data_IF_793602392485
#
_entry.id   IF_793602392485
#
_cell.length_a   1.000
_cell.length_b   1.000
_cell.length_c   1.000
_cell.angle_alpha   90.00
_cell.angle_beta   90.00
_cell.angle_gamma   90.00
#
_symmetry.space_group_name_H-M   'P 1'
#
loop_
_entity.id
_entity.type
_entity.pdbx_description
1 polymer ?
#
# COMPACT_ATOMS: atom_id res chain seq x y z
N UNK A 1 53.26 16.41 49.40
CA UNK A 1 52.42 14.99 49.08
C UNK A 1 51.48 15.72 47.77
N UNK A 2 51.42 15.19 47.08
CA UNK A 2 50.39 15.06 45.82
C UNK A 2 49.57 14.01 45.74
N UNK A 3 48.16 14.14 46.24
CA UNK A 3 47.04 13.26 46.24
C UNK A 3 46.61 12.96 43.94
N UNK A 4 46.80 11.82 44.36
CA UNK A 4 46.29 11.14 42.95
C UNK A 4 44.68 10.96 42.83
N UNK A 5 44.45 11.50 42.12
CA UNK A 5 43.12 11.30 41.48
C UNK A 5 42.64 10.00 40.69
N UNK A 6 41.68 8.78 40.33
CA UNK A 6 41.46 7.62 39.97
C UNK A 6 40.81 8.00 38.76
N UNK A 7 41.39 8.26 37.35
CA UNK A 7 40.74 8.17 36.34
C UNK A 7 39.57 6.56 36.29
N UNK A 8 38.36 7.22 36.27
CA UNK A 8 37.46 6.60 35.76
C UNK A 8 37.21 6.60 34.14
N UNK A 9 38.00 5.09 33.32
CA UNK A 9 37.41 4.53 31.98
C UNK A 9 36.03 4.41 31.90
N UNK A 10 34.84 5.41 31.08
CA UNK A 10 33.32 4.73 30.84
C UNK A 10 33.74 3.65 29.51
N UNK A 11 33.53 2.45 29.91
CA UNK A 11 33.36 1.28 28.70
C UNK A 11 31.99 1.32 28.32
N UNK A 12 32.08 2.28 27.12
CA UNK A 12 30.73 2.17 25.83
C UNK A 12 30.45 1.37 25.37
N UNK A 13 29.80 0.32 25.72
CA UNK A 13 29.06 -1.09 25.06
C UNK A 13 28.23 -0.62 24.15
N UNK A 14 28.76 -0.22 22.93
CA UNK A 14 27.33 -0.36 21.55
C UNK A 14 26.72 -1.66 21.46
N UNK A 15 25.44 -1.82 21.83
CA UNK A 15 24.64 -2.89 21.26
C UNK A 15 24.74 -2.58 19.69
N UNK A 16 24.81 -3.50 18.84
CA UNK A 16 24.45 -3.85 17.44
C UNK A 16 23.23 -4.40 17.64
N UNK A 17 22.02 -4.19 17.04
CA UNK A 17 21.16 -4.35 16.83
C UNK A 17 21.12 -4.94 15.69
N UNK A 18 21.22 -6.70 15.60
CA UNK A 18 20.98 -6.82 14.56
C UNK A 18 19.73 -7.01 14.04
N UNK A 19 19.41 -6.30 12.78
CA UNK A 19 17.32 -6.75 12.20
C UNK A 19 17.84 -7.83 11.26
N UNK A 20 17.26 -9.29 12.22
CA UNK A 20 17.00 -10.23 11.30
C UNK A 20 16.27 -9.77 10.11
N UNK A 21 16.10 -10.45 8.84
CA UNK A 21 15.35 -9.66 7.55
C UNK A 21 14.42 -11.07 8.39
N UNK A 22 13.01 -10.57 8.40
CA UNK A 22 11.84 -11.73 8.53
C UNK A 22 11.74 -12.90 7.36
N UNK A 23 12.29 -13.77 7.41
CA UNK A 23 12.52 -15.03 6.80
C UNK A 23 10.96 -15.12 5.91
N UNK A 24 10.87 -15.32 5.04
CA UNK A 24 9.30 -15.57 4.23
C UNK A 24 9.53 -17.47 4.44
N UNK A 25 8.12 -17.40 4.67
CA UNK A 25 7.69 -18.45 5.12
C UNK A 25 7.76 -19.31 3.94
N UNK A 26 8.20 -21.04 4.31
CA UNK A 26 7.84 -21.41 2.76
C UNK A 26 6.57 -21.82 1.86
N UNK A 27 5.66 -21.23 2.65
CA UNK A 27 3.93 -21.09 1.79
C UNK A 27 3.64 -19.55 1.45
N UNK A 28 4.57 -18.75 2.06
CA UNK A 28 4.67 -17.16 1.41
C UNK A 28 4.52 -17.15 -0.01
N UNK A 29 3.72 -16.21 -0.68
CA UNK A 29 3.43 -16.16 -2.09
C UNK A 29 4.00 -14.70 -2.65
N UNK A 30 5.17 -14.35 -3.13
CA UNK A 30 5.64 -12.78 -3.68
C UNK A 30 5.24 -12.77 -5.42
N UNK A 31 4.18 -11.50 -4.71
CA UNK A 31 3.54 -11.23 -6.09
C UNK A 31 5.39 -10.48 -6.80
N UNK A 32 5.50 -10.62 -8.33
CA UNK A 32 6.91 -10.39 -8.72
C UNK A 32 6.25 -9.24 -9.98
N UNK A 33 6.78 -8.34 -9.91
CA UNK A 33 6.85 -6.96 -10.74
C UNK A 33 6.65 -7.37 -12.17
N UNK A 34 6.98 -8.29 -12.81
CA UNK A 34 6.24 -8.77 -14.29
C UNK A 34 4.61 -9.53 -14.55
N UNK A 35 4.40 -9.71 -13.19
CA UNK A 35 2.65 -9.98 -12.87
C UNK A 35 1.58 -9.28 -13.16
N UNK A 36 2.29 -7.61 -13.07
CA UNK A 36 1.13 -6.60 -12.87
C UNK A 36 0.43 -6.44 -14.29
N UNK A 37 -0.87 -6.52 -14.22
CA UNK A 37 -1.75 -6.12 -15.62
C UNK A 37 -2.25 -4.78 -15.07
N UNK A 38 -2.61 -4.12 -16.39
CA UNK A 38 -3.82 -2.60 -16.43
C UNK A 38 -5.16 -3.25 -16.50
N UNK A 39 -6.07 -2.95 -14.94
CA UNK A 39 -6.91 -3.27 -14.94
C UNK A 39 -7.98 -2.37 -15.28
N UNK A 40 -7.63 -0.90 -15.39
CA UNK A 40 -8.29 0.16 -15.25
C UNK A 40 -7.65 0.72 -16.48
N UNK A 41 -8.18 1.46 -17.50
CA UNK A 41 -7.96 2.87 -18.15
C UNK A 41 -9.09 3.70 -19.05
N UNK A 42 -8.57 4.83 -18.03
CA UNK A 42 -9.77 5.50 -19.09
C UNK A 42 -8.80 6.13 -20.26
N UNK A 43 -9.73 6.81 -21.34
CA UNK A 43 -9.19 6.57 -22.28
C UNK A 43 -7.69 7.63 -22.88
N UNK A 44 -7.53 7.03 -23.36
CA UNK A 44 -5.59 7.60 -23.68
C UNK A 44 -4.45 6.91 -23.79
N UNK A 45 -3.68 6.69 -24.47
CA UNK A 45 -2.39 5.38 -25.01
C UNK A 45 -1.71 5.18 -23.14
N UNK A 46 -1.41 5.85 -22.13
CA UNK A 46 -0.50 6.05 -21.75
C UNK A 46 -0.34 4.71 -20.00
N UNK A 47 0.56 4.53 -20.33
CA UNK A 47 1.56 3.47 -18.75
C UNK A 47 2.28 4.20 -18.13
N UNK A 48 2.42 4.94 -17.39
CA UNK A 48 3.73 5.79 -16.40
C UNK A 48 4.26 4.59 -15.40
N UNK A 49 3.68 3.16 -15.71
CA UNK A 49 4.13 2.82 -14.62
C UNK A 49 5.88 1.59 -15.52
N UNK A 50 6.94 1.89 -14.72
CA UNK A 50 7.60 0.69 -14.97
C UNK A 50 8.92 -0.22 -13.83
N UNK A 51 9.39 -1.26 -14.72
CA UNK A 51 10.00 -2.13 -13.53
C UNK A 51 11.10 -1.64 -13.20
N UNK A 52 11.66 -1.06 -11.98
CA UNK A 52 12.89 -0.20 -11.54
C UNK A 52 13.82 -1.61 -10.91
N UNK A 53 15.17 -1.61 -10.42
CA UNK A 53 15.58 -2.29 -9.30
C UNK A 53 16.43 -1.18 -8.51
N UNK A 54 16.55 -1.95 -6.98
CA UNK A 54 17.02 -1.26 -6.11
C UNK A 54 17.66 -2.72 -5.42
N UNK A 55 19.02 -2.09 -5.49
CA UNK A 55 20.15 -3.14 -4.17
C UNK A 55 19.52 -4.86 -4.99
N UNK A 56 19.33 -4.70 -5.74
CA UNK A 56 18.89 -5.89 -6.93
C UNK A 56 17.66 -6.79 -6.98
N UNK A 57 16.75 -6.08 -5.97
CA UNK A 57 14.98 -5.80 -5.64
C UNK A 57 14.26 -5.12 -6.86
N UNK A 58 13.72 -5.63 -7.53
CA UNK A 58 12.62 -5.59 -8.82
C UNK A 58 11.46 -4.81 -8.01
N UNK A 59 11.05 -3.24 -8.36
CA UNK A 59 9.94 -2.32 -7.94
C UNK A 59 9.07 -2.18 -9.12
N UNK A 60 8.30 -1.54 -8.49
CA UNK A 60 6.84 -0.93 -9.92
C UNK A 60 7.34 0.11 -9.06
N UNK A 61 7.74 1.09 -10.55
CA UNK A 61 7.64 2.94 -10.26
C UNK A 61 6.55 3.72 -11.12
N UNK A 62 5.74 4.11 -10.59
CA UNK A 62 4.76 5.37 -11.25
C UNK A 62 5.15 6.20 -11.20
N UNK A 63 5.18 7.00 -12.54
CA UNK A 63 5.38 8.87 -12.49
C UNK A 63 4.28 9.37 -13.33
N UNK A 64 2.84 9.93 -12.73
CA UNK A 64 1.99 9.96 -13.27
C UNK A 64 2.39 11.67 -13.74
N UNK A 65 1.84 12.23 -14.82
CA UNK A 65 2.33 13.46 -14.99
C UNK A 65 1.24 14.17 -15.54
N UNK A 66 0.45 15.71 -15.41
CA UNK A 66 -0.84 15.86 -15.66
C UNK A 66 -0.87 16.12 -16.65
N UNK A 67 -1.92 15.63 -17.26
CA UNK A 67 -2.78 14.98 -18.27
C UNK A 67 -2.86 14.04 -18.76
N UNK A 68 -2.15 13.09 -18.05
CA UNK A 68 -2.20 11.57 -18.23
C UNK A 68 -3.62 11.27 -17.72
N UNK A 69 -4.15 9.87 -18.25
CA UNK A 69 -5.19 9.16 -17.49
C UNK A 69 -4.78 8.24 -16.69
N UNK A 70 -5.51 8.42 -15.17
CA UNK A 70 -5.22 7.07 -14.28
C UNK A 70 -5.27 6.26 -14.78
N UNK A 71 -4.29 5.06 -14.60
CA UNK A 71 -4.33 3.76 -14.79
C UNK A 71 -3.92 3.18 -13.61
N UNK A 72 -4.90 1.70 -13.25
CA UNK A 72 -4.45 0.91 -12.05
C UNK A 72 -3.73 0.06 -12.55
N UNK A 73 -2.75 -0.88 -12.43
CA UNK A 73 -2.29 -1.92 -12.36
C UNK A 73 -3.24 -3.22 -11.04
N UNK A 74 -2.68 -4.24 -11.63
CA UNK A 74 -3.61 -5.30 -10.60
C UNK A 74 -2.99 -6.34 -10.69
N UNK A 75 -3.10 -7.34 -9.90
CA UNK A 75 -2.68 -8.65 -9.73
C UNK A 75 -3.47 -9.51 -9.10
N UNK A 76 -4.58 -10.36 -10.15
CA UNK A 76 -5.22 -11.07 -9.65
C UNK A 76 -5.00 -12.77 -9.17
N UNK A 77 -5.68 -12.93 -7.91
CA UNK A 77 -5.23 -13.70 -6.85
C UNK A 77 -5.51 -15.49 -7.61
N UNK A 78 -4.64 -16.07 -7.68
CA UNK A 78 -5.14 -17.70 -8.53
C UNK A 78 -6.24 -18.06 -7.07
N UNK A 79 -7.11 -19.01 -7.98
CA UNK A 79 -8.80 -18.95 -7.64
C UNK A 79 -7.93 -20.01 -6.54
N UNK A 80 -7.15 -20.67 -6.05
CA UNK A 80 -7.25 -22.24 -5.29
C UNK A 80 -6.33 -21.69 -4.52
N UNK A 81 -5.92 -20.12 -4.25
CA UNK A 81 -5.33 -19.06 -2.86
C UNK A 81 -6.06 -18.36 -2.65
N UNK A 82 -7.64 -17.92 -2.84
CA UNK A 82 -8.39 -17.03 -2.70
C UNK A 82 -8.65 -16.71 -0.96
N UNK A 83 -8.56 -17.89 -0.94
CA UNK A 83 -9.11 -18.56 0.67
C UNK A 83 -8.55 -19.03 1.44
N UNK A 84 -6.84 -19.29 1.19
CA UNK A 84 -6.35 -19.81 1.89
C UNK A 84 -4.73 -18.29 2.31
N UNK A 85 -4.84 -16.92 1.93
CA UNK A 85 -4.22 -15.97 1.99
C UNK A 85 -5.02 -15.28 3.31
N UNK A 86 -3.38 -14.99 4.35
CA UNK A 86 -4.71 -14.20 5.67
C UNK A 86 -4.21 -12.92 5.80
N UNK A 87 -3.19 -12.72 5.17
CA UNK A 87 -2.58 -11.33 5.30
C UNK A 87 -1.70 -11.45 3.68
N UNK A 88 -1.79 -9.70 3.54
CA UNK A 88 -0.88 -8.95 2.79
C UNK A 88 -0.19 -7.83 3.33
N UNK A 89 1.57 -8.23 2.95
CA UNK A 89 2.52 -7.32 3.44
C UNK A 89 2.96 -6.47 1.81
N UNK A 90 3.15 -5.55 1.92
CA UNK A 90 3.41 -4.46 0.85
C UNK A 90 4.89 -3.48 1.36
N UNK A 91 5.85 -2.93 0.65
CA UNK A 91 6.42 -2.19 1.03
C UNK A 91 6.18 -0.66 -0.14
N UNK A 92 6.21 0.68 -0.13
CA UNK A 92 5.79 1.53 -0.77
C UNK A 92 6.86 3.07 -0.45
N UNK A 93 6.79 3.63 -0.99
CA UNK A 93 6.93 4.62 -0.76
C UNK A 93 7.00 6.32 -1.62
N UNK A 94 6.44 7.42 -0.80
CA UNK A 94 6.15 8.81 -1.82
C UNK A 94 7.40 9.06 -2.23
N UNK A 95 7.34 9.65 -3.78
CA UNK A 95 8.48 10.24 -4.30
C UNK A 95 7.97 11.61 -4.60
N UNK A 96 7.13 11.80 -4.90
CA UNK A 96 6.17 13.09 -5.61
C UNK A 96 4.71 13.40 -5.04
N UNK A 97 4.32 13.64 -4.28
CA UNK A 97 2.90 13.96 -3.75
C UNK A 97 2.02 15.14 -4.76
N UNK A 98 1.06 14.71 -4.97
CA UNK A 98 -0.23 16.00 -5.42
C UNK A 98 -0.47 16.96 -4.51
N UNK A 99 -0.40 18.03 -5.78
CA UNK A 99 -0.52 19.31 -4.83
C UNK A 99 -1.69 19.29 -3.84
N UNK A 100 -1.89 19.36 -2.69
CA UNK A 100 -2.75 19.57 -1.69
C UNK A 100 -3.59 17.66 -1.64
N UNK A 101 -2.96 17.37 -2.49
CA UNK A 101 -4.07 15.24 -2.43
C UNK A 101 -4.62 14.96 -0.97
N UNK A 102 -5.85 15.01 -1.06
CA UNK A 102 -6.78 14.52 0.07
C UNK A 102 -7.59 14.00 -0.42
N UNK A 103 -7.65 12.27 -0.49
CA UNK A 103 -9.24 11.62 -0.24
C UNK A 103 -10.12 11.52 -0.07
N UNK A 104 -9.95 12.28 0.85
CA UNK A 104 -11.21 12.27 2.00
C UNK A 104 -11.79 13.67 1.62
N UNK A 105 -11.29 14.56 0.29
CA UNK A 105 -11.84 15.75 0.17
C UNK A 105 -12.27 16.14 -1.27
N UNK A 106 -13.57 16.04 -1.06
CA UNK A 106 -13.97 16.26 -2.79
C UNK A 106 -12.96 17.14 -3.68
N UNK A 107 -12.96 16.75 -4.99
CA UNK A 107 -12.10 17.15 -6.26
C UNK A 107 -10.83 17.43 -5.57
N UNK A 108 -10.25 16.48 -4.31
CA UNK A 108 -8.61 16.17 -4.60
C UNK A 108 -8.60 14.95 -4.39
N UNK A 109 -8.97 14.39 -4.76
CA UNK A 109 -9.10 12.83 -4.26
C UNK A 109 -7.55 12.47 -4.89
N UNK A 110 -6.97 13.01 -5.01
CA UNK A 110 -5.19 11.83 -5.77
C UNK A 110 -4.46 12.16 -4.54
N UNK A 111 -3.57 10.69 -4.83
CA UNK A 111 -2.52 10.51 -3.82
C UNK A 111 -1.47 9.98 -4.89
N UNK A 112 -0.57 10.31 -3.81
CA UNK A 112 0.95 9.57 -4.28
C UNK A 112 1.21 8.03 -4.60
N UNK A 113 0.47 7.15 -3.75
CA UNK A 113 0.65 5.75 -3.89
C UNK A 113 -0.81 5.30 -3.24
N UNK A 114 -1.67 4.18 -3.76
CA UNK A 114 -2.83 3.61 -3.75
C UNK A 114 -2.24 2.50 -3.14
N UNK A 115 -2.97 1.81 -2.93
CA UNK A 115 -3.54 -0.28 -2.40
C UNK A 115 -4.76 0.04 -2.79
N UNK A 116 -5.01 -1.15 -3.62
CA UNK A 116 -6.61 -1.89 -3.52
C UNK A 116 -6.44 -3.26 -2.95
N UNK A 117 -6.92 -3.65 -1.66
CA UNK A 117 -7.56 -5.04 -1.24
C UNK A 117 -8.68 -4.96 -1.39
N UNK A 118 -9.22 -6.71 -2.93
CA UNK A 118 -10.01 -6.57 -3.08
C UNK A 118 -10.78 -8.12 -2.88
N UNK A 119 -11.94 -7.98 -2.48
CA UNK A 119 -12.77 -9.56 -1.81
C UNK A 119 -14.33 -9.57 -2.69
N UNK A 120 -14.28 -10.39 -3.17
CA UNK A 120 -15.74 -10.85 -3.92
C UNK A 120 -16.80 -11.99 -3.33
N UNK A 121 -17.95 -11.22 -3.11
CA UNK A 121 -18.88 -12.28 -2.61
C UNK A 121 -20.07 -12.24 -3.57
N UNK A 122 -20.45 -13.71 -4.15
CA UNK A 122 -21.73 -13.53 -5.56
C UNK A 122 -21.12 -12.62 -6.80
N UNK A 123 -21.95 -11.50 -7.00
CA UNK A 123 -21.75 -10.35 -7.96
C UNK A 123 -21.26 -8.89 -7.14
N UNK A 124 -20.88 -9.08 -5.68
CA UNK A 124 -20.22 -8.17 -5.12
C UNK A 124 -18.63 -7.84 -4.83
N UNK A 125 -18.50 -6.73 -4.94
CA UNK A 125 -17.04 -6.48 -4.93
C UNK A 125 -16.70 -5.64 -3.46
N UNK A 126 -15.69 -5.55 -2.55
CA UNK A 126 -15.33 -5.10 -1.38
C UNK A 126 -14.03 -4.75 -2.03
N UNK A 127 -13.68 -3.68 -1.14
CA UNK A 127 -12.56 -2.89 -1.75
C UNK A 127 -12.02 -2.38 -0.90
N UNK A 128 -11.06 -2.02 -0.04
CA UNK A 128 -10.03 -0.89 1.09
C UNK A 128 -9.25 -0.22 -0.03
N UNK A 129 -9.50 1.24 -0.27
CA UNK A 129 -8.69 1.69 -0.70
C UNK A 129 -7.39 2.37 0.44
N UNK A 130 -6.23 1.80 0.58
CA UNK A 130 -5.33 2.53 1.30
C UNK A 130 -4.47 3.19 0.50
N UNK A 131 -4.33 4.77 1.22
CA UNK A 131 -3.59 5.56 0.28
C UNK A 131 -2.55 5.94 0.98
N UNK A 132 -1.52 6.98 0.19
CA UNK A 132 -0.95 7.51 1.12
C UNK A 132 -0.69 9.29 0.11
N UNK A 133 -1.68 10.19 1.04
CA UNK A 133 -2.06 11.01 1.16
C UNK A 133 -1.07 12.23 0.86
N UNK A 134 -1.40 13.43 0.77
CA UNK A 134 -0.57 14.35 0.74
C UNK A 134 -0.41 15.26 1.71
N UNK A 135 -2.00 15.50 2.25
CA UNK A 135 -2.26 16.50 3.34
C UNK A 135 -3.35 15.59 4.09
N UNK A 136 -4.01 14.59 3.61
CA UNK A 136 -4.80 13.78 4.71
C UNK A 136 -4.41 13.53 6.10
N UNK A 137 -5.76 12.95 6.78
CA UNK A 137 -5.25 12.86 8.51
C UNK A 137 -4.94 11.17 8.24
N UNK A 138 -4.25 10.85 8.39
CA UNK A 138 -3.42 9.47 8.74
C UNK A 138 -4.51 8.64 9.68
N UNK A 139 -5.04 7.91 9.46
CA UNK A 139 -6.20 6.74 9.96
C UNK A 139 -7.94 7.19 10.01
N UNK A 140 -7.61 8.27 9.06
CA UNK A 140 -9.65 8.69 8.46
C UNK A 140 -9.97 7.65 7.31
N UNK A 141 -10.51 7.37 7.92
CA UNK A 141 -11.86 6.55 6.53
C UNK A 141 -12.51 7.74 6.17
N UNK A 142 -13.16 6.92 4.92
CA UNK A 142 -13.66 8.00 3.86
C UNK A 142 -14.19 8.03 2.89
N UNK A 143 -14.71 8.07 1.92
CA UNK A 143 -15.00 7.72 0.25
C UNK A 143 -15.85 6.57 0.44
N UNK A 144 -16.67 6.50 1.22
CA UNK A 144 -17.41 5.14 1.92
C UNK A 144 -18.53 4.71 0.31
N UNK A 145 -18.72 4.07 -0.16
CA UNK A 145 -19.48 3.39 -1.27
C UNK A 145 -20.15 2.40 -1.12
N UNK A 146 -21.47 2.12 -0.92
CA UNK A 146 -22.42 1.35 -0.67
C UNK A 146 -23.75 1.21 -1.73
N UNK A 147 -23.21 0.11 -2.72
CA UNK A 147 -24.48 -0.33 -3.48
C UNK A 147 -24.64 -1.89 -4.00
N UNK A 148 -25.74 -2.38 -4.44
CA UNK A 148 -25.55 -3.66 -4.53
C UNK A 148 -24.41 -4.40 -5.04
N UNK A 149 -23.25 -3.76 -5.76
CA UNK A 149 -22.44 -4.38 -6.49
C UNK A 149 -21.06 -4.29 -6.40
N UNK A 150 -21.56 -3.07 -5.32
CA UNK A 150 -20.02 -2.51 -4.83
C UNK A 150 -19.58 -1.54 -3.41
N UNK A 151 -18.90 -2.13 -2.33
CA UNK A 151 -18.35 -1.44 -1.16
C UNK A 151 -17.18 -1.36 -1.28
N UNK A 152 -17.13 0.10 -0.81
CA UNK A 152 -15.51 0.60 -1.17
C UNK A 152 -15.19 1.59 0.13
N UNK A 153 -14.31 1.55 0.87
CA UNK A 153 -13.59 2.82 2.07
C UNK A 153 -12.23 2.96 1.88
N UNK A 154 -11.95 4.11 1.78
CA UNK A 154 -10.79 4.41 1.61
C UNK A 154 -10.09 5.00 2.53
N UNK A 155 -8.40 4.73 3.28
CA UNK A 155 -8.13 4.89 4.17
C UNK A 155 -6.97 5.47 4.21
N UNK A 156 -6.80 6.77 4.93
CA UNK A 156 -5.41 7.31 4.53
C UNK A 156 -4.54 6.41 5.57
N UNK A 157 -3.38 5.64 5.35
CA UNK A 157 -2.95 5.40 5.35
C UNK A 157 -1.52 5.91 6.22
N UNK A 158 -1.29 6.47 4.86
CA UNK A 158 0.11 7.42 5.04
C UNK A 158 -0.24 8.70 4.73
N UNK A 159 0.52 10.13 5.40
CA UNK A 159 0.49 11.06 4.57
C UNK A 159 2.03 11.79 4.72
N UNK A 160 1.87 13.07 3.76
CA UNK A 160 2.90 14.13 3.33
C UNK A 160 4.10 13.31 3.05
N UNK A 161 5.20 13.92 3.03
CA UNK A 161 6.71 13.26 2.57
C UNK A 161 7.07 12.58 3.22
N UNK A 162 7.03 11.36 2.68
CA UNK A 162 8.20 10.27 2.83
C UNK A 162 9.70 10.43 3.03
N UNK A 163 10.30 11.27 2.69
CA UNK A 163 11.35 11.57 2.43
C UNK A 163 11.99 10.35 1.52
N UNK A 164 11.54 9.83 0.51
CA UNK A 164 11.59 8.31 -0.61
C UNK A 164 12.14 7.69 0.51
N UNK A 165 11.89 7.39 1.62
CA UNK A 165 12.24 6.07 2.05
C UNK A 165 10.95 4.63 2.38
N UNK A 166 11.59 3.93 2.27
CA UNK A 166 10.93 2.58 2.19
C UNK A 166 9.96 2.33 3.04
N UNK A 167 8.58 2.34 3.65
CA UNK A 167 7.35 1.79 4.64
C UNK A 167 6.89 0.68 4.11
N UNK A 168 7.07 0.00 5.26
CA UNK A 168 6.17 -1.63 5.02
C UNK A 168 5.23 -1.75 5.68
N UNK A 169 4.07 -2.17 5.88
CA UNK A 169 2.83 -2.36 5.44
C UNK A 169 2.73 -3.83 5.62
N UNK A 170 1.42 -4.35 6.40
CA UNK A 170 0.43 -5.93 6.65
C UNK A 170 -0.76 -5.32 6.95
N UNK A 171 -1.54 -6.05 6.15
CA UNK A 171 -3.00 -5.92 7.36
C UNK A 171 -3.36 -7.68 6.86
N UNK A 172 -4.17 -7.66 8.25
CA UNK A 172 -5.11 -8.75 7.79
C UNK A 172 -5.89 -8.71 7.37
N UNK A 173 -6.43 -9.94 6.56
CA UNK A 173 -7.56 -9.42 5.39
C UNK A 173 -8.96 -10.24 6.22
N UNK A 174 -8.73 -10.68 7.36
CA UNK A 174 -10.57 -11.06 7.78
C UNK A 174 -10.58 -9.72 8.66
N UNK A 175 -9.63 -9.88 9.48
CA UNK A 175 -9.99 -8.62 10.74
C UNK A 175 -9.97 -7.03 10.04
N UNK A 176 -9.58 -6.63 8.60
CA UNK A 176 -9.73 -5.69 7.98
C UNK A 176 -11.22 -5.48 7.52
N UNK A 177 -11.66 -7.07 6.73
CA UNK A 177 -12.73 -6.60 5.78
C UNK A 177 -14.14 -7.08 7.13
N UNK A 178 -13.73 -7.57 8.21
CA UNK A 178 -14.84 -7.66 9.24
C UNK A 178 -14.97 -6.13 10.01
N UNK A 179 -13.66 -5.30 9.82
CA UNK A 179 -13.71 -3.71 10.37
C UNK A 179 -14.51 -3.18 9.65
N UNK A 180 -14.27 -3.18 8.13
CA UNK A 180 -15.04 -1.87 7.01
C UNK A 180 -16.35 -2.71 6.43
N UNK A 181 -16.85 -3.48 6.56
CA UNK A 181 -18.04 -4.13 5.73
C UNK A 181 -19.20 -5.04 6.89
N UNK A 182 -18.35 -5.71 7.59
CA UNK A 182 -19.37 -6.36 9.02
C UNK A 182 -19.52 -5.52 10.30
N UNK A 183 -19.19 -4.37 10.67
CA UNK A 183 -19.15 -3.63 11.53
C UNK A 183 -18.51 -3.87 12.67
N UNK A 184 -17.10 -5.19 12.27
CA UNK A 184 -16.60 -5.72 13.47
C UNK A 184 -16.68 -6.88 13.89
N UNK A 185 -17.89 -7.65 13.60
CA UNK A 185 -18.36 -8.78 13.87
C UNK A 185 -17.61 -9.97 13.78
N UNK A 186 -16.40 -10.88 15.07
CA UNK A 186 -15.67 -11.15 14.69
C UNK A 186 -16.49 -12.73 13.98
N UNK A 187 -17.24 -12.87 14.08
CA UNK A 187 -17.90 -13.95 13.64
C UNK A 187 -18.62 -13.90 11.87
N UNK A 188 -18.65 -12.78 11.36
CA UNK A 188 -18.38 -12.59 10.16
C UNK A 188 -18.38 -13.38 9.34
N UNK A 189 -18.53 -14.01 8.21
CA UNK A 189 -18.03 -14.63 7.00
C UNK A 189 -17.12 -13.71 6.25
N UNK A 190 -15.84 -14.49 5.63
CA UNK A 190 -15.46 -13.32 5.01
C UNK A 190 -15.25 -14.01 3.76
N UNK A 191 -15.56 -12.81 2.57
CA UNK A 191 -15.46 -13.73 1.04
C UNK A 191 -14.06 -13.93 0.69
N UNK A 192 -13.89 -14.44 -0.74
CA UNK A 192 -12.71 -14.76 -1.73
C UNK A 192 -12.07 -13.56 -1.28
N UNK A 193 -10.66 -12.74 -1.11
CA UNK A 193 -9.99 -12.30 -1.59
C UNK A 193 -9.13 -12.41 -2.83
N UNK A 194 -9.79 -11.77 -4.16
CA UNK A 194 -9.63 -11.99 -5.30
C UNK A 194 -8.86 -10.99 -6.03
N UNK A 195 -8.11 -9.73 -5.72
CA UNK A 195 -7.03 -9.19 -6.07
C UNK A 195 -6.57 -8.06 -5.62
N UNK A 196 -5.42 -7.75 -5.89
CA UNK A 196 -4.33 -6.42 -5.07
C UNK A 196 -5.02 -5.36 -6.67
N UNK A 197 -4.32 -3.79 -6.30
CA UNK A 197 -4.12 -2.91 -7.23
C UNK A 197 -3.73 -2.17 -6.64
N UNK A 198 -2.68 -1.31 -7.75
CA UNK A 198 -2.06 -0.04 -7.81
C UNK A 198 -2.47 0.59 -8.19
N UNK A 199 -2.01 2.23 -7.78
CA UNK A 199 -2.27 3.83 -8.92
C UNK A 199 -1.67 4.11 -7.61
N UNK A 200 -1.37 5.48 -8.81
CA UNK A 200 -0.52 6.78 -8.49
C UNK A 200 -1.52 7.85 -9.32
N UNK A 201 -1.78 8.95 -9.06
CA UNK A 201 -2.55 9.79 -9.69
C UNK A 201 -2.64 11.04 -8.74
N UNK A 202 -2.78 12.29 -9.97
CA UNK A 202 -3.12 13.78 -9.74
C UNK A 202 -3.98 14.42 -10.77
N UNK A 203 -5.23 13.70 -11.17
CA UNK A 203 -5.82 14.21 -12.51
C UNK A 203 -6.92 15.42 -11.65
N UNK A 204 -7.24 15.54 -10.58
CA UNK A 204 -7.98 16.00 -9.94
C UNK A 204 -7.59 17.48 -9.36
N UNK A 205 -6.15 17.33 -8.75
CA UNK A 205 -5.13 18.68 -8.43
C UNK A 205 -4.63 19.29 -9.54
N UNK A 206 -4.21 18.14 -10.69
CA UNK A 206 -3.47 18.51 -12.09
C UNK A 206 -2.15 19.21 -11.79
N UNK A 207 -1.48 17.78 -10.89
CA UNK A 207 -0.28 17.81 -10.11
C UNK A 207 0.70 16.54 -10.56
N UNK A 208 1.63 16.32 -10.81
CA UNK A 208 2.21 15.51 -10.31
C UNK A 208 1.97 14.77 -9.56
N UNK A 209 2.44 13.06 -9.39
CA UNK A 209 2.66 12.00 -8.39
C UNK A 209 3.27 11.18 -8.74
N UNK A 210 4.45 10.69 -7.76
CA UNK A 210 4.93 9.28 -7.90
C UNK A 210 5.59 8.82 -6.43
N UNK A 211 5.49 7.26 -7.14
CA UNK A 211 5.82 6.33 -5.93
C UNK A 211 6.15 5.26 -6.48
N UNK A 212 6.78 4.18 -5.25
CA UNK A 212 7.52 3.29 -5.81
C UNK A 212 6.84 2.22 -5.26
N UNK A 213 6.64 0.95 -5.33
CA UNK A 213 5.60 0.05 -5.11
C UNK A 213 6.79 -1.30 -4.88
N UNK A 214 7.01 -2.09 -3.95
CA UNK A 214 7.87 -3.00 -3.43
C UNK A 214 7.22 -4.08 -3.89
N UNK A 215 8.04 -5.37 -3.86
CA UNK A 215 7.30 -6.99 -3.70
C UNK A 215 5.93 -7.15 -2.68
N UNK A 216 4.75 -7.59 -3.29
CA UNK A 216 3.71 -7.63 -2.31
C UNK A 216 4.36 -8.95 -2.06
N UNK A 217 4.14 -9.48 -0.54
CA UNK A 217 3.74 -11.10 -0.11
C UNK A 217 2.74 -11.00 0.37
N UNK A 218 2.28 -12.02 -0.41
CA UNK A 218 0.55 -12.95 0.38
C UNK A 218 1.03 -14.07 0.88
N UNK A 219 0.67 -13.79 2.62
CA UNK A 219 0.78 -14.56 3.63
C UNK A 219 -0.63 -15.69 3.62
N UNK A 220 -0.14 -16.98 4.18
CA UNK A 220 -1.05 -18.33 3.51
C UNK A 220 -1.30 -18.79 5.35
#
# INVERSE_FOLDING_TARGET
MPIARPTFAALFVTASVLLVPASARADDMTVEAKHWQVVKRESGPVSYYTIATEDGQPFIRAQYAPGLKTVVLGYQIPEGDRRRIKKVRWRWRAQVLPNGGDECVPGRGDSAAVVYLTWKRGLRYYTLKYVWSAVGQVGRTCDSKRNPFVAQDTIIQRSGAGGGAWVSEEIDLASAFRRHFERGDPKADVPSFVGIGIMSDGDQTRSASAADYGPFVLVR
#
